data_IF_793419834843
#
_entry.id   IF_793419834843
#
_cell.length_a   1.000
_cell.length_b   1.000
_cell.length_c   1.000
_cell.angle_alpha   90.00
_cell.angle_beta   90.00
_cell.angle_gamma   90.00
#
_symmetry.space_group_name_H-M   'P 1'
#
loop_
_entity.id
_entity.type
_entity.pdbx_description
1 polymer ?
#
# COMPACT_ATOMS: atom_id res chain seq x y z
N UNK A 1 9.92 7.68 -6.15
CA UNK A 1 10.19 6.59 -4.85
C UNK A 1 10.66 6.09 -4.02
N UNK A 2 11.32 6.20 -2.78
CA UNK A 2 11.95 5.89 -2.04
C UNK A 2 11.71 4.26 -1.49
N UNK A 3 13.02 3.09 -2.78
CA UNK A 3 12.58 1.70 -2.22
C UNK A 3 12.47 1.47 -1.29
N UNK A 4 13.07 2.19 -0.01
CA UNK A 4 13.15 1.83 1.06
C UNK A 4 11.65 1.56 1.98
N UNK A 5 10.78 2.39 2.04
CA UNK A 5 9.32 2.86 2.76
C UNK A 5 8.58 1.66 2.09
N UNK A 6 8.67 1.16 0.77
CA UNK A 6 7.84 0.07 0.07
C UNK A 6 8.92 -1.17 0.65
N UNK A 7 9.55 -1.48 1.52
CA UNK A 7 10.11 -2.83 1.85
C UNK A 7 9.66 -2.64 3.07
N UNK A 8 9.65 -1.47 4.05
CA UNK A 8 8.96 -1.30 5.13
C UNK A 8 7.22 -1.67 5.30
N UNK A 9 6.74 -1.15 4.36
CA UNK A 9 5.17 -1.63 4.32
C UNK A 9 4.80 -2.56 4.07
N UNK A 10 5.75 -3.34 3.31
CA UNK A 10 5.49 -4.85 2.84
C UNK A 10 5.89 -5.60 3.49
N UNK A 11 6.86 -5.05 4.09
CA UNK A 11 7.44 -6.21 5.86
C UNK A 11 6.03 -5.91 7.06
N UNK A 12 5.63 -4.94 6.80
CA UNK A 12 4.83 -4.74 7.84
C UNK A 12 3.31 -5.52 7.75
N UNK A 13 3.03 -5.31 6.61
CA UNK A 13 1.47 -5.99 6.20
C UNK A 13 2.14 -7.52 6.06
N UNK A 14 2.94 -8.05 5.78
CA UNK A 14 3.41 -9.38 5.36
C UNK A 14 3.60 -10.32 7.04
N UNK A 15 3.91 -9.19 8.33
CA UNK A 15 3.99 -9.73 9.18
C UNK A 15 2.66 -9.45 9.92
N UNK A 16 1.57 -8.53 9.68
CA UNK A 16 0.22 -8.22 10.05
C UNK A 16 -0.69 -9.09 9.25
N UNK A 17 -1.13 -10.32 9.41
CA UNK A 17 -2.27 -11.04 8.38
C UNK A 17 -3.32 -10.44 8.72
N UNK A 18 -3.83 -9.80 9.77
CA UNK A 18 -5.18 -8.74 10.02
C UNK A 18 -5.22 -7.44 9.21
N UNK A 19 -3.79 -6.89 9.23
CA UNK A 19 -3.94 -5.72 8.07
C UNK A 19 -4.25 -6.22 6.92
N UNK A 20 -3.02 -6.88 6.32
CA UNK A 20 -3.34 -8.12 5.54
C UNK A 20 -4.56 -8.30 4.86
N UNK A 21 -5.07 -8.78 5.33
CA UNK A 21 -7.00 -9.23 5.16
C UNK A 21 -7.59 -7.41 5.00
N UNK A 22 -7.82 -6.78 6.02
CA UNK A 22 -8.25 -5.85 5.61
C UNK A 22 -8.26 -4.81 4.43
N UNK A 23 -7.06 -4.65 4.27
CA UNK A 23 -6.44 -4.02 2.92
C UNK A 23 -6.74 -4.69 1.76
N UNK A 24 -7.15 -5.89 1.76
CA UNK A 24 -7.43 -6.96 0.66
C UNK A 24 -9.24 -6.55 0.28
N UNK A 25 -9.61 -6.49 1.58
CA UNK A 25 -11.04 -6.36 1.63
C UNK A 25 -11.77 -4.92 1.35
N UNK A 26 -10.95 -3.90 1.09
CA UNK A 26 -10.94 -2.86 0.45
C UNK A 26 -10.99 -2.54 -1.14
N UNK A 27 -12.22 -2.62 -1.58
CA UNK A 27 -12.43 -2.83 -2.79
C UNK A 27 -12.67 -1.38 -3.22
N UNK A 28 -12.41 -0.17 -2.76
CA UNK A 28 -12.45 1.61 -2.76
C UNK A 28 -11.58 1.79 -3.05
N UNK A 29 -10.21 1.76 -4.36
CA UNK A 29 -9.26 2.72 -4.11
C UNK A 29 -8.96 3.84 -3.25
N UNK A 30 -9.94 4.99 -2.80
CA UNK A 30 -9.29 5.74 -2.25
C UNK A 30 -9.62 5.32 -0.17
N UNK A 31 -10.19 4.54 -0.50
CA UNK A 31 -10.03 3.49 1.22
C UNK A 31 -8.57 2.84 1.39
N UNK A 32 -8.35 2.14 0.14
CA UNK A 32 -7.17 1.60 0.27
C UNK A 32 -6.11 2.31 0.63
N UNK A 33 -5.93 3.77 -0.37
CA UNK A 33 -4.99 4.40 -0.35
C UNK A 33 -4.88 5.35 1.28
N UNK A 34 -5.59 5.80 1.80
CA UNK A 34 -6.22 6.37 3.33
C UNK A 34 -5.27 5.08 4.15
N UNK A 35 -6.00 4.10 4.14
CA UNK A 35 -5.24 2.98 5.03
C UNK A 35 -3.89 2.57 4.60
N UNK A 36 -3.17 2.74 3.25
CA UNK A 36 -1.96 2.59 3.39
C UNK A 36 -0.82 3.81 3.97
N UNK A 37 -1.29 5.05 3.70
CA UNK A 37 -1.16 7.05 4.06
C UNK A 37 -0.99 6.24 5.46
N UNK A 38 -2.06 6.40 6.33
CA UNK A 38 -2.30 5.95 7.48
C UNK A 38 -1.18 5.02 8.12
N UNK A 39 -0.41 4.04 7.55
CA UNK A 39 0.50 3.00 7.83
C UNK A 39 1.67 3.26 7.72
N UNK A 40 2.25 4.44 6.91
CA UNK A 40 3.22 5.24 6.34
C UNK A 40 3.47 6.37 7.47
N UNK A 41 2.52 6.75 8.05
CA UNK A 41 2.54 8.23 8.63
C UNK A 41 2.81 6.97 10.57
N UNK A 42 2.01 5.62 10.60
CA UNK A 42 2.63 5.33 12.00
C UNK A 42 3.58 5.07 11.88
N UNK A 43 4.75 4.76 10.61
CA UNK A 43 5.99 5.13 10.80
C UNK A 43 6.70 5.77 10.46
N UNK A 44 6.67 6.89 10.82
CA UNK A 44 6.53 7.88 10.98
C UNK A 44 7.50 8.72 9.36
N UNK A 45 6.72 8.24 8.42
CA UNK A 45 6.69 8.48 6.94
C UNK A 45 5.56 9.43 6.54
N UNK A 46 5.83 11.28 5.60
CA UNK A 46 5.04 11.17 4.76
C UNK A 46 4.79 10.94 3.73
N UNK A 47 3.73 10.33 3.16
CA UNK A 47 3.52 9.99 1.56
C UNK A 47 3.17 11.09 1.11
N UNK A 48 3.30 11.79 0.03
CA UNK A 48 2.03 12.50 -0.69
C UNK A 48 1.47 11.88 -1.55
N UNK A 49 0.47 12.36 -1.39
CA UNK A 49 -0.79 11.42 -2.27
C UNK A 49 -0.57 11.34 -3.91
N UNK A 50 0.23 12.38 -4.20
CA UNK A 50 0.54 11.79 -5.60
C UNK A 50 1.39 11.01 -5.67
N UNK A 51 2.41 10.49 -5.02
CA UNK A 51 3.33 9.40 -5.31
C UNK A 51 2.85 8.19 -4.78
N UNK A 52 1.80 8.01 -4.02
CA UNK A 52 1.08 6.83 -3.29
C UNK A 52 0.26 6.45 -4.56
N UNK A 53 -0.88 7.58 -5.50
CA UNK A 53 -1.52 6.91 -6.22
C UNK A 53 -0.79 6.11 -7.49
N UNK A 54 0.21 6.51 -7.77
CA UNK A 54 1.25 6.17 -8.57
C UNK A 54 1.60 4.64 -8.67
N UNK A 55 2.45 5.07 -7.10
CA UNK A 55 2.13 3.66 -6.44
C UNK A 55 1.86 2.33 -6.54
N UNK A 56 0.28 2.75 -6.21
CA UNK A 56 -0.86 2.08 -6.44
C UNK A 56 -1.37 1.40 -7.72
N UNK A 57 -1.26 2.97 -8.40
CA UNK A 57 -1.75 2.42 -9.96
C UNK A 57 -0.29 1.43 -10.43
N UNK A 58 0.54 1.52 -10.15
CA UNK A 58 1.56 0.52 -10.50
C UNK A 58 1.66 -0.99 -10.00
N UNK A 59 1.17 -0.86 -8.93
CA UNK A 59 1.09 -2.03 -7.72
C UNK A 59 -0.19 -2.79 -8.81
N UNK A 60 -1.61 -2.41 -8.60
CA UNK A 60 -2.35 -2.71 -9.21
C UNK A 60 -2.48 -3.67 -10.84
N UNK A 61 -1.40 -2.60 -11.52
CA UNK A 61 -0.86 -3.32 -12.77
C UNK A 61 -0.77 -4.46 -12.67
N UNK A 62 0.70 -4.48 -12.03
CA UNK A 62 1.22 -5.88 -11.46
C UNK A 62 0.67 -6.77 -11.49
N UNK A 63 -0.51 -6.46 -10.25
CA UNK A 63 -1.44 -7.45 -9.30
C UNK A 63 -1.87 -8.07 -10.85
N UNK A 64 -2.53 -7.10 -11.63
CA UNK A 64 -3.31 -7.69 -12.75
C UNK A 64 -2.71 -8.61 -13.83
N UNK A 65 -1.42 -7.61 -14.15
CA UNK A 65 -0.53 -8.71 -14.83
C UNK A 65 -0.40 -10.03 -14.34
N UNK A 66 -0.07 -10.36 -13.24
CA UNK A 66 0.09 -11.67 -12.22
C UNK A 66 -0.46 -12.46 -12.69
N UNK A 67 -2.10 -12.47 -12.44
CA UNK A 67 -3.25 -12.81 -11.40
C UNK A 67 -4.06 -13.26 -13.40
N UNK A 68 -3.32 -13.12 -14.31
CA UNK A 68 -4.20 -12.76 -15.55
C UNK A 68 -2.84 -14.75 -16.16
#
# INVERSE_FOLDING_TARGET
MDTHLFHLLRQRMHGDHALQARLFELTDPKDFLAAVQALAEELGYTLEKADLFEATLAGRRAWHNRNR
#
